data_IF_770403137382
#
_entry.id   IF_770403137382
#
_cell.length_a   1.000
_cell.length_b   1.000
_cell.length_c   1.000
_cell.angle_alpha   90.00
_cell.angle_beta   90.00
_cell.angle_gamma   90.00
#
_symmetry.space_group_name_H-M   'P 1'
#
loop_
_entity.id
_entity.type
_entity.pdbx_description
1 polymer ?
#
# COMPACT_ATOMS: atom_id res chain seq x y z
N UNK A 1 1.83 10.08 4.97
CA UNK A 1 2.67 9.69 5.82
C UNK A 1 2.19 9.80 6.96
N UNK A 2 2.65 8.62 8.05
CA UNK A 2 2.78 8.28 9.40
C UNK A 2 2.65 9.17 10.05
N UNK A 3 1.83 10.23 10.05
CA UNK A 3 1.87 11.51 11.27
C UNK A 3 1.73 11.40 13.10
N UNK A 4 0.91 10.40 13.21
CA UNK A 4 0.40 10.07 14.62
C UNK A 4 1.68 9.39 15.48
N UNK A 5 3.04 8.74 14.28
CA UNK A 5 4.28 7.87 14.88
C UNK A 5 3.45 6.60 15.49
N UNK A 6 2.31 5.75 14.93
CA UNK A 6 1.53 4.63 15.37
C UNK A 6 2.44 3.56 14.15
N UNK A 7 2.45 2.00 14.80
CA UNK A 7 2.91 1.30 13.61
C UNK A 7 1.64 1.31 12.43
N UNK A 8 2.06 1.30 11.27
CA UNK A 8 1.10 0.63 10.20
C UNK A 8 1.91 1.67 9.02
N UNK A 9 0.96 1.57 8.10
CA UNK A 9 1.87 2.07 6.05
C UNK A 9 0.12 2.16 5.80
N UNK A 10 -0.11 2.83 4.63
CA UNK A 10 -1.35 3.42 4.11
C UNK A 10 -1.39 3.02 2.74
N UNK A 11 -2.57 2.71 2.18
CA UNK A 11 -2.50 2.13 0.56
C UNK A 11 -2.83 3.66 -0.55
N UNK A 12 -2.22 4.70 -0.92
CA UNK A 12 -2.48 5.56 -1.57
C UNK A 12 -3.49 4.99 -2.83
N UNK A 13 -4.53 5.50 -3.42
CA UNK A 13 -5.30 5.93 -4.02
C UNK A 13 -4.91 7.08 -5.27
N UNK A 14 -4.11 6.67 -6.17
CA UNK A 14 -3.37 7.50 -7.43
C UNK A 14 -3.55 7.98 -8.66
N UNK A 15 -3.98 9.22 -8.95
CA UNK A 15 -4.64 9.21 -10.34
C UNK A 15 -3.66 10.00 -11.31
N UNK A 16 -3.99 9.80 -12.54
CA UNK A 16 -3.40 11.43 -13.03
C UNK A 16 -3.51 12.56 -12.88
N UNK A 17 -3.02 13.72 -13.01
CA UNK A 17 -3.46 14.94 -12.41
C UNK A 17 -5.27 15.41 -13.32
N UNK A 18 -5.14 15.09 -15.16
CA UNK A 18 -5.92 15.49 -15.87
C UNK A 18 -7.16 14.90 -15.62
N UNK A 19 -7.31 14.26 -14.31
CA UNK A 19 -8.60 13.00 -13.73
C UNK A 19 -9.30 14.12 -13.08
N UNK A 20 -8.46 15.13 -12.38
CA UNK A 20 -9.45 16.73 -11.42
C UNK A 20 -10.34 17.09 -12.32
N UNK A 21 -9.84 17.38 -13.43
CA UNK A 21 -10.24 18.30 -14.42
C UNK A 21 -11.99 17.51 -15.05
N UNK A 22 -11.67 16.42 -14.97
CA UNK A 22 -13.08 15.82 -15.04
C UNK A 22 -13.84 15.52 -14.12
N UNK A 23 -13.43 16.32 -12.93
CA UNK A 23 -14.25 15.71 -11.66
C UNK A 23 -14.26 14.57 -11.07
N UNK A 24 -13.18 13.59 -11.30
CA UNK A 24 -12.79 13.30 -10.20
C UNK A 24 -12.24 13.37 -9.05
N UNK A 25 -12.99 13.50 -8.07
CA UNK A 25 -12.67 14.03 -6.44
C UNK A 25 -12.93 12.91 -5.47
N UNK A 26 -13.48 11.68 -5.65
CA UNK A 26 -13.70 10.16 -4.54
C UNK A 26 -13.21 9.03 -5.55
N UNK A 27 -12.68 7.96 -4.59
CA UNK A 27 -13.26 6.74 -5.14
C UNK A 27 -13.74 6.17 -6.13
N UNK A 28 -15.00 6.42 -5.64
CA UNK A 28 -16.40 5.90 -6.35
C UNK A 28 -16.53 6.60 -8.03
N UNK A 29 -15.88 8.27 -7.89
CA UNK A 29 -15.85 8.77 -9.14
C UNK A 29 -15.07 8.22 -9.99
N UNK A 30 -14.00 6.97 -9.62
CA UNK A 30 -13.48 5.80 -10.91
C UNK A 30 -14.57 4.50 -11.00
N UNK A 31 -15.48 4.95 -10.59
CA UNK A 31 -16.90 4.07 -11.21
C UNK A 31 -16.16 3.66 -12.95
N UNK A 32 -16.03 2.60 -13.70
CA UNK A 32 -16.42 2.19 -14.98
C UNK A 32 -14.61 2.54 -15.76
N UNK A 33 -13.80 2.66 -14.70
CA UNK A 33 -12.15 3.71 -14.86
C UNK A 33 -11.11 2.09 -14.78
N UNK A 34 -10.33 1.92 -15.57
CA UNK A 34 -9.08 1.37 -15.56
C UNK A 34 -8.46 1.47 -14.59
N UNK A 35 -8.17 -0.26 -14.17
CA UNK A 35 -7.36 0.25 -12.46
C UNK A 35 -6.08 -1.11 -12.80
N UNK A 36 -5.37 -0.21 -12.66
CA UNK A 36 -3.67 -1.01 -12.21
C UNK A 36 -3.21 -1.81 -10.98
N UNK A 37 -3.33 -2.78 -10.58
CA UNK A 37 -2.97 -3.45 -9.42
C UNK A 37 -1.89 -4.13 -9.71
N UNK A 38 -1.06 -4.58 -8.99
CA UNK A 38 0.51 -4.72 -8.43
C UNK A 38 0.44 -6.35 -8.92
N UNK A 39 -0.24 -7.12 -8.08
CA UNK A 39 -0.61 -8.64 -7.66
C UNK A 39 -2.21 -8.99 -6.55
N UNK A 40 -2.82 -9.83 -7.33
CA UNK A 40 -3.91 -9.81 -6.76
C UNK A 40 -3.99 -10.53 -4.98
N UNK A 41 -3.02 -10.96 -4.57
CA UNK A 41 -2.58 -11.28 -2.90
C UNK A 41 -1.48 -9.62 -2.40
N UNK A 42 -2.04 -8.68 -3.40
CA UNK A 42 -1.25 -7.38 -2.79
C UNK A 42 -2.17 -7.15 -1.74
N UNK A 43 -1.74 -6.77 -0.36
CA UNK A 43 -2.50 -6.20 0.42
C UNK A 43 -3.22 -5.02 0.54
N UNK A 44 -2.49 -3.99 0.45
CA UNK A 44 -2.69 -2.44 -0.63
C UNK A 44 -3.05 -2.48 -2.02
N UNK A 45 -2.61 -2.97 -2.96
CA UNK A 45 -2.58 -2.53 -3.98
C UNK A 45 -4.17 -3.47 -4.43
N UNK A 46 -4.62 -4.69 -3.99
CA UNK A 46 -5.50 -5.14 -4.34
C UNK A 46 -6.72 -5.47 -3.32
N UNK A 47 -6.29 -5.86 -2.06
CA UNK A 47 -7.31 -6.80 -0.89
C UNK A 47 -8.25 -5.16 -0.54
N UNK A 48 -7.33 -4.24 0.09
CA UNK A 48 -8.12 -3.16 0.90
C UNK A 48 -8.87 -2.54 -0.38
N UNK A 49 -8.39 -2.18 -1.43
CA UNK A 49 -9.50 -2.08 -2.42
C UNK A 49 -10.87 -2.57 -2.33
N UNK A 50 -10.75 -3.69 -2.60
CA UNK A 50 -12.03 -4.47 -2.47
C UNK A 50 -12.17 -4.45 -1.59
N UNK A 51 -11.95 -4.65 -0.45
CA UNK A 51 -13.05 -4.13 1.03
C UNK A 51 -13.32 -3.13 1.22
N UNK A 52 -12.79 -2.14 0.79
CA UNK A 52 -13.45 -0.58 0.57
C UNK A 52 -14.37 -0.25 -0.24
N UNK A 53 -14.79 -1.08 -1.41
CA UNK A 53 -15.75 -0.95 -2.23
C UNK A 53 -17.00 -1.54 -1.93
N UNK A 54 -16.35 -3.13 -1.19
CA UNK A 54 -17.92 -3.77 -0.91
C UNK A 54 -18.14 -2.81 0.88
N UNK A 55 -17.80 -2.25 1.38
CA UNK A 55 -18.01 -1.43 2.38
C UNK A 55 -19.24 -0.14 1.88
N UNK A 56 -18.59 0.16 0.69
CA UNK A 56 -19.37 1.42 0.08
C UNK A 56 -20.69 0.70 -0.94
N UNK A 57 -20.50 -0.12 -0.89
CA UNK A 57 -21.78 -1.26 -1.54
C UNK A 57 -21.83 -1.69 -2.81
N UNK A 58 -20.25 -1.69 -3.52
CA UNK A 58 -19.51 -1.78 -4.70
C UNK A 58 -19.21 -3.19 -4.69
N UNK A 59 -19.22 -3.98 -6.22
CA UNK A 59 -18.75 -4.80 -6.42
C UNK A 59 -17.36 -5.00 -7.61
N UNK A 60 -16.79 -6.33 -8.30
CA UNK A 60 -16.50 -5.99 -8.88
C UNK A 60 -17.02 -5.51 -9.92
N UNK A 61 -17.78 -5.11 -10.65
CA UNK A 61 -18.31 -4.59 -11.74
C UNK A 61 -17.99 -2.99 -11.61
N UNK A 62 -17.46 -2.32 -10.60
CA UNK A 62 -17.01 -1.72 -10.20
C UNK A 62 -15.73 -0.90 -11.42
N UNK A 63 -15.06 -1.71 -11.69
CA UNK A 63 -13.71 -1.66 -12.51
C UNK A 63 -14.41 -2.05 -14.20
N UNK A 64 -13.80 -0.59 -14.51
CA UNK A 64 -14.04 -1.07 -16.27
C UNK A 64 -13.08 -1.98 -17.00
N UNK A 65 -11.70 -1.85 -16.73
CA UNK A 65 -11.03 -2.75 -16.87
C UNK A 65 -9.61 -3.13 -15.83
N UNK A 66 -9.02 -4.36 -15.89
CA UNK A 66 -7.99 -4.62 -14.79
C UNK A 66 -6.52 -4.83 -15.15
N UNK A 67 -5.37 -3.96 -15.16
CA UNK A 67 -4.23 -4.28 -15.75
C UNK A 67 -3.42 -4.96 -14.25
N UNK A 68 -3.05 -5.64 -14.71
CA UNK A 68 -1.94 -6.49 -14.04
C UNK A 68 -0.65 -5.76 -14.16
N UNK A 69 -0.07 -5.21 -12.87
CA UNK A 69 1.01 -4.20 -13.27
C UNK A 69 2.51 -5.11 -13.16
N UNK A 70 2.24 -6.24 -12.18
CA UNK A 70 3.30 -6.71 -11.21
C UNK A 70 4.16 -6.27 -10.40
N UNK A 71 3.93 -4.96 -10.51
CA UNK A 71 4.68 -4.21 -9.46
C UNK A 71 3.96 -2.79 -8.50
N UNK A 72 3.97 -2.41 -6.97
CA UNK A 72 3.78 -0.78 -7.19
C UNK A 72 4.28 0.16 -8.15
N UNK A 73 5.58 0.11 -8.58
CA UNK A 73 5.86 1.08 -9.02
C UNK A 73 5.61 0.93 -10.75
N UNK A 74 5.49 -0.10 -11.41
CA UNK A 74 4.93 -0.56 -12.34
C UNK A 74 3.10 0.34 -12.54
N UNK A 75 2.50 0.09 -11.50
CA UNK A 75 1.31 0.53 -11.64
C UNK A 75 1.20 2.09 -11.56
N UNK A 76 2.10 2.76 -10.89
CA UNK A 76 1.91 4.12 -10.87
C UNK A 76 2.56 5.22 -12.46
N UNK A 77 3.36 3.85 -12.79
CA UNK A 77 3.93 4.26 -14.04
C UNK A 77 3.08 3.91 -15.03
N UNK A 78 1.85 2.91 -15.40
CA UNK A 78 0.61 2.67 -15.85
C UNK A 78 -0.11 3.98 -15.83
N UNK A 79 -0.01 4.92 -14.68
CA UNK A 79 -0.97 5.66 -14.46
C UNK A 79 -0.56 7.03 -14.95
N UNK A 80 0.84 6.96 -14.82
CA UNK A 80 1.63 8.54 -14.94
C UNK A 80 1.90 8.28 -16.45
N UNK A 81 1.87 7.11 -17.46
CA UNK A 81 1.47 7.03 -18.96
C UNK A 81 0.15 6.76 -19.33
N UNK A 82 -0.52 7.37 -18.69
CA UNK A 82 -2.04 6.98 -18.85
C UNK A 82 -2.91 6.07 -19.00
N UNK A 83 -1.92 4.67 -19.40
CA UNK A 83 -2.69 3.31 -19.85
C UNK A 83 -3.40 2.87 -18.21
N UNK A 84 -3.08 3.19 -17.33
CA UNK A 84 -4.29 3.24 -16.43
C UNK A 84 -4.77 4.66 -16.04
N UNK A 85 -6.36 4.27 -15.52
CA UNK A 85 -6.72 5.70 -15.04
C UNK A 85 -6.44 5.52 -13.46
N UNK A 86 -6.48 5.02 -12.67
CA UNK A 86 -5.61 4.86 -11.54
C UNK A 86 -5.09 3.89 -10.96
N UNK A 87 -4.29 3.89 -9.67
CA UNK A 87 -4.02 2.91 -9.00
C UNK A 87 -4.29 3.08 -7.36
N UNK A 88 -3.84 1.89 -6.72
CA UNK A 88 -3.50 1.78 -5.62
C UNK A 88 -1.88 1.17 -5.64
N UNK A 89 -1.70 2.09 -4.62
CA UNK A 89 -0.24 2.09 -4.16
C UNK A 89 0.18 2.23 -3.10
N UNK A 90 0.90 0.98 -2.53
CA UNK A 90 1.83 1.23 -0.74
C UNK A 90 2.44 2.64 -0.67
N UNK A 91 1.68 3.24 0.04
CA UNK A 91 2.41 4.74 0.48
C UNK A 91 4.10 5.17 0.53
N UNK A 92 4.59 4.18 1.00
CA UNK A 92 6.01 4.11 1.46
C UNK A 92 6.82 4.09 0.13
N UNK A 93 6.40 2.79 -0.33
CA UNK A 93 6.61 2.48 -2.23
C UNK A 93 6.81 3.51 -2.98
N UNK A 94 5.33 4.28 -3.13
CA UNK A 94 5.09 5.48 -3.77
C UNK A 94 6.41 6.97 -3.89
N UNK A 95 6.29 7.01 -2.69
CA UNK A 95 7.29 8.02 -2.16
C UNK A 95 8.83 7.90 -2.72
N UNK A 96 9.49 6.40 -2.09
CA UNK A 96 11.00 6.08 -2.96
C UNK A 96 10.61 5.42 -4.40
N UNK A 97 9.64 5.17 -4.72
CA UNK A 97 9.57 5.16 -6.38
C UNK A 97 9.63 6.56 -7.08
N UNK A 98 8.99 7.65 -6.85
CA UNK A 98 8.78 8.94 -7.28
C UNK A 98 10.26 8.91 -8.50
N UNK A 99 11.50 9.10 -7.40
CA UNK A 99 12.76 9.24 -8.28
C UNK A 99 12.84 7.90 -9.37
N UNK A 100 11.99 7.17 -9.85
CA UNK A 100 12.60 6.32 -10.74
C UNK A 100 11.13 6.12 -11.92
N UNK A 101 10.45 7.50 -11.48
CA UNK A 101 9.46 7.97 -12.73
C UNK A 101 9.65 8.84 -13.10
N UNK A 102 9.46 9.24 -14.90
CA UNK A 102 9.23 10.07 -15.79
C UNK A 102 9.07 11.43 -14.86
N UNK A 103 9.50 12.71 -14.81
CA UNK A 103 9.59 13.79 -13.92
C UNK A 103 9.34 13.55 -12.50
N UNK A 104 9.72 12.75 -11.82
CA UNK A 104 9.44 12.59 -10.71
C UNK A 104 8.26 11.94 -10.24
N UNK A 105 7.34 11.69 -11.05
CA UNK A 105 5.83 11.19 -11.27
C UNK A 105 4.91 13.08 -10.81
N UNK A 106 5.43 13.91 -11.32
CA UNK A 106 4.99 15.50 -11.01
C UNK A 106 3.31 14.93 -11.16
N UNK A 107 2.76 14.25 -12.22
CA UNK A 107 1.65 14.57 -13.05
C UNK A 107 0.43 13.39 -11.79
N UNK A 108 1.48 12.44 -11.10
CA UNK A 108 0.64 11.58 -10.14
C UNK A 108 -0.06 12.48 -8.66
N UNK A 109 -1.23 12.00 -8.83
CA UNK A 109 -2.07 13.05 -7.76
C UNK A 109 -2.73 11.55 -6.68
N UNK A 110 -2.22 12.01 -5.22
CA UNK A 110 -3.31 11.15 -4.75
C UNK A 110 -4.81 11.55 -4.64
N UNK A 111 -5.72 11.11 -4.41
CA UNK A 111 -6.61 10.95 -4.45
C UNK A 111 -7.33 10.64 -3.44
N UNK A 112 -7.51 9.37 -2.60
CA UNK A 112 -7.33 8.89 -1.15
C UNK A 112 -6.37 8.06 -0.75
N UNK A 113 -6.29 7.80 0.51
CA UNK A 113 -5.93 7.07 1.42
C UNK A 113 -6.37 6.27 2.07
N UNK A 114 -6.36 4.88 1.55
CA UNK A 114 -7.00 3.35 2.89
C UNK A 114 -5.75 3.28 3.55
N UNK A 115 -6.41 2.62 4.82
CA UNK A 115 -5.92 2.46 5.62
C UNK A 115 -6.29 2.70 7.33
N UNK A 116 -5.60 2.44 8.31
CA UNK A 116 -4.50 1.61 8.31
C UNK A 116 -3.76 0.68 8.14
N UNK A 117 -3.20 -0.13 7.25
CA UNK A 117 -2.53 -1.32 7.23
C UNK A 117 -1.70 -1.80 8.18
N UNK A 118 -1.47 -3.13 8.95
CA UNK A 118 -0.34 -3.44 9.87
C UNK A 118 0.63 -2.98 9.54
N UNK A 119 2.16 -2.90 9.94
CA UNK A 119 3.31 -2.86 9.94
C UNK A 119 4.12 -3.22 9.34
N UNK A 120 5.05 -3.30 8.19
CA UNK A 120 5.84 -4.20 7.47
C UNK A 120 6.46 -4.91 8.71
N UNK A 121 6.37 -6.89 8.70
CA UNK A 121 6.99 -7.36 9.14
C UNK A 121 8.57 -7.56 8.93
N UNK A 122 9.30 -7.86 10.14
CA UNK A 122 10.72 -8.33 9.95
C UNK A 122 10.78 -9.88 10.40
N UNK A 123 10.58 -10.66 9.39
CA UNK A 123 10.27 -12.25 9.94
C UNK A 123 12.15 -13.02 9.80
N UNK A 124 12.20 -13.60 10.57
CA UNK A 124 13.05 -14.62 10.00
C UNK A 124 12.94 -16.36 10.77
N UNK A 125 14.17 -16.40 10.08
CA UNK A 125 14.15 -18.14 10.03
C UNK A 125 13.42 -18.80 11.23
N UNK A 126 12.68 -19.78 11.58
CA UNK A 126 12.24 -20.06 13.15
C UNK A 126 13.33 -21.25 13.47
N UNK A 127 14.03 -21.58 12.98
CA UNK A 127 15.36 -22.82 13.52
C UNK A 127 16.61 -21.77 14.07
N UNK A 128 16.18 -20.22 14.01
CA UNK A 128 17.09 -19.66 14.36
C UNK A 128 17.29 -19.86 16.07
N UNK A 129 18.66 -19.84 16.15
CA UNK A 129 18.98 -19.61 18.08
C UNK A 129 17.92 -18.26 18.45
N UNK A 130 17.99 -19.25 19.26
CA UNK A 130 17.06 -17.52 20.42
C UNK A 130 17.66 -16.47 21.03
N UNK A 131 18.63 -16.66 21.37
CA UNK A 131 19.75 -15.66 21.51
C UNK A 131 20.13 -14.56 20.50
N UNK A 132 20.35 -15.23 18.69
CA UNK A 132 20.20 -14.70 17.86
C UNK A 132 18.99 -14.04 17.44
N UNK A 133 17.76 -14.53 17.72
CA UNK A 133 16.61 -13.07 17.39
C UNK A 133 16.89 -12.43 18.49
N UNK A 134 17.10 -12.68 19.89
CA UNK A 134 17.17 -11.17 20.65
C UNK A 134 17.74 -10.43 19.96
N UNK A 135 18.90 -10.75 19.63
CA UNK A 135 20.26 -10.06 19.24
C UNK A 135 19.41 -9.20 18.21
N UNK A 136 19.22 -10.03 17.03
CA UNK A 136 18.29 -9.21 16.02
C UNK A 136 17.79 -8.11 16.64
N UNK A 137 16.46 -8.26 17.15
CA UNK A 137 14.97 -7.57 17.68
C UNK A 137 15.73 -6.67 18.52
N UNK A 138 16.93 -6.47 19.60
CA UNK A 138 17.47 -5.34 20.02
C UNK A 138 18.52 -4.76 19.18
N UNK A 139 18.72 -5.14 18.10
CA UNK A 139 19.36 -4.03 17.54
C UNK A 139 18.90 -3.26 16.20
N UNK A 140 17.44 -4.25 15.92
CA UNK A 140 16.81 -3.21 15.13
C UNK A 140 16.20 -2.20 16.27
N UNK A 141 15.62 -2.33 17.36
CA UNK A 141 14.39 -1.90 18.47
C UNK A 141 16.20 -0.24 18.38
N UNK A 142 16.88 -0.91 18.67
CA UNK A 142 18.10 0.24 19.22
C UNK A 142 18.65 1.22 17.88
N UNK A 143 19.04 0.74 16.54
CA UNK A 143 19.40 1.58 15.71
C UNK A 143 18.52 2.63 15.55
N UNK A 144 17.35 3.20 15.62
CA UNK A 144 16.60 3.98 15.07
C UNK A 144 16.94 5.23 16.58
N UNK A 145 17.40 4.74 17.71
CA UNK A 145 18.12 6.00 18.93
C UNK A 145 19.14 6.53 18.36
N UNK A 146 20.08 6.42 17.22
CA UNK A 146 20.92 7.28 16.95
C UNK A 146 20.87 8.24 15.63
N UNK A 147 21.06 9.47 15.66
CA UNK A 147 20.91 10.41 14.43
C UNK A 147 21.65 9.47 13.11
N UNK A 148 22.45 8.60 12.88
CA UNK A 148 23.42 8.31 11.52
C UNK A 148 22.24 7.17 11.12
N UNK A 149 21.67 6.25 11.99
CA UNK A 149 20.70 5.68 11.76
C UNK A 149 19.21 5.83 10.82
N UNK A 150 18.75 6.67 12.24
CA UNK A 150 17.41 7.63 11.89
C UNK A 150 17.35 7.90 10.86
N UNK A 151 18.45 8.98 10.17
CA UNK A 151 18.67 9.35 8.86
C UNK A 151 18.38 8.70 7.68
N UNK A 152 19.38 7.13 7.80
CA UNK A 152 19.23 6.49 7.06
C UNK A 152 17.86 5.55 6.64
N UNK A 153 16.84 5.58 7.86
CA UNK A 153 15.62 4.87 7.28
C UNK A 153 14.77 5.92 7.31
N UNK A 154 15.33 7.18 7.64
CA UNK A 154 13.88 8.42 7.04
C UNK A 154 13.81 8.56 6.04
N UNK A 155 15.04 7.93 5.04
CA UNK A 155 15.13 8.21 3.67
C UNK A 155 14.41 6.71 2.88
N UNK A 156 13.90 6.07 3.35
CA UNK A 156 13.18 4.96 3.10
C UNK A 156 11.65 5.33 3.53
N UNK A 157 11.26 6.31 4.50
CA UNK A 157 9.56 6.43 5.32
C UNK A 157 9.85 5.39 6.41
N UNK A 158 10.89 4.66 6.91
CA UNK A 158 10.64 4.15 7.94
C UNK A 158 11.78 5.16 9.33
N UNK A 159 10.42 5.22 10.52
CA UNK A 159 10.51 6.31 11.93
C UNK A 159 11.39 5.54 12.67
N UNK A 160 10.95 4.19 12.33
CA UNK A 160 11.49 3.35 14.26
C UNK A 160 10.84 2.21 13.87
N UNK A 161 11.27 1.48 14.58
CA UNK A 161 11.06 -0.38 15.15
C UNK A 161 10.02 -0.24 16.16
N UNK A 162 9.57 -1.34 15.90
CA UNK A 162 8.43 -1.94 17.19
C UNK A 162 8.70 -3.43 17.39
N UNK A 163 8.57 -3.70 19.25
CA UNK A 163 8.46 -5.51 19.60
C UNK A 163 7.15 -6.11 18.88
N UNK A 164 7.11 -6.93 18.04
CA UNK A 164 6.01 -7.58 17.39
C UNK A 164 5.23 -8.04 18.33
N UNK A 165 3.77 -7.75 18.45
CA UNK A 165 2.37 -8.82 18.92
C UNK A 165 1.83 -9.04 17.70
N UNK A 166 1.14 -10.02 18.13
CA UNK A 166 0.26 -10.17 17.25
C UNK A 166 -0.97 -9.35 17.06
N UNK A 167 -1.86 -8.88 18.08
CA UNK A 167 -2.59 -7.34 18.24
C UNK A 167 -1.65 -6.58 17.33
N UNK A 168 -1.10 -6.33 17.00
CA UNK A 168 -0.75 -5.35 15.33
C UNK A 168 -1.00 -6.32 14.27
N UNK A 169 -1.40 -7.55 14.37
CA UNK A 169 -1.60 -7.82 12.80
C UNK A 169 -3.35 -8.83 12.91
N UNK A 170 -3.84 -8.35 14.24
CA UNK A 170 -5.35 -8.88 14.63
C UNK A 170 -6.31 -7.50 14.60
N UNK A 171 -7.17 -7.98 14.42
CA UNK A 171 -8.52 -7.05 14.43
C UNK A 171 -8.92 -6.41 12.79
N UNK A 172 -9.45 -4.94 12.70
CA UNK A 172 -10.21 -4.63 11.39
C UNK A 172 -9.05 -4.35 10.64
N UNK A 173 -7.75 -4.66 10.56
CA UNK A 173 -6.25 -4.81 9.83
C UNK A 173 -6.28 -5.83 9.39
N UNK A 174 -6.35 -6.91 10.42
CA UNK A 174 -6.20 -8.74 9.78
C UNK A 174 -7.70 -9.03 9.22
N UNK A 175 -9.04 -7.90 9.15
CA UNK A 175 -10.49 -8.65 8.67
C UNK A 175 -9.52 -8.53 6.87
N UNK A 176 -8.70 -7.83 6.49
CA UNK A 176 -8.03 -7.72 5.50
C UNK A 176 -7.39 -8.92 4.80
N UNK A 177 -6.88 -9.98 5.92
CA UNK A 177 -6.25 -11.45 6.17
C UNK A 177 -7.95 -12.17 5.78
N UNK A 178 -8.76 -11.94 6.12
CA UNK A 178 -10.35 -12.99 5.94
C UNK A 178 -10.93 -12.19 4.49
N UNK A 179 -10.13 -11.65 3.60
CA UNK A 179 -10.72 -11.15 2.30
C UNK A 179 -9.28 -12.37 1.49
N UNK A 180 -8.46 -12.96 1.89
CA UNK A 180 -8.14 -13.79 0.90
C UNK A 180 -8.77 -14.99 -0.27
N UNK A 181 -10.27 -14.92 0.48
CA UNK A 181 -11.10 -15.33 -0.73
C UNK A 181 -11.61 -14.57 -1.75
N UNK A 182 -11.45 -13.09 -1.52
CA UNK A 182 -11.80 -12.16 -2.70
C UNK A 182 -11.13 -12.14 -3.69
N UNK A 183 -11.75 -12.56 -4.72
CA UNK A 183 -10.75 -12.17 -5.88
C UNK A 183 -11.30 -11.19 -7.15
N UNK A 184 -10.41 -10.62 -7.77
CA UNK A 184 -10.66 -9.24 -8.77
C UNK A 184 -11.89 -9.80 -9.92
N UNK A 185 -11.81 -10.95 -9.73
CA UNK A 185 -12.73 -11.78 -10.71
C UNK A 185 -14.07 -12.40 -10.63
N UNK A 186 -14.45 -12.19 -9.19
CA UNK A 186 -15.37 -12.53 -8.76
C UNK A 186 -16.68 -11.86 -9.55
N UNK A 187 -17.58 -12.08 -10.42
CA UNK A 187 -19.27 -11.73 -10.49
C UNK A 187 -19.60 -12.35 -9.28
N UNK A 188 -20.29 -11.75 -8.60
CA UNK A 188 -21.23 -11.99 -7.07
C UNK A 188 -22.97 -11.55 -8.08
N UNK A 189 -23.31 -12.62 -8.27
CA UNK A 189 -24.91 -13.31 -8.70
C UNK A 189 -25.59 -12.86 -7.81
#
# INVERSE_FOLDING_TARGET
MNVENKPGYFSDIIIHCDKKAHNVNTLLDLRGCTFAYSDEESLSGSKLVLKTLKEKGENASFFGSLLKSGSHLSSAQMVLSKQADWAAVDSTTLLNSRKFMYDGGKDILTLETLGRLPPYPVVVNSKLKVETKKAITNALLSLPLTSKWKNKFARFGVIKFEANSDVAYDGPAAQVWAIQTEKLNVRYY
#
